data_IF_198784228713
#
_entry.id   IF_198784228713
#
_cell.length_a   1.000
_cell.length_b   1.000
_cell.length_c   1.000
_cell.angle_alpha   90.00
_cell.angle_beta   90.00
_cell.angle_gamma   90.00
#
_symmetry.space_group_name_H-M   'P 1'
#
loop_
_entity.id
_entity.type
_entity.pdbx_description
1 polymer ?
#
# COMPACT_ATOMS: atom_id res chain seq x y z
N UNK A 1 0.98 72.67 30.84
CA UNK A 1 1.82 72.04 30.00
C UNK A 1 0.96 70.88 29.35
N UNK A 2 1.39 70.35 28.33
CA UNK A 2 0.73 69.08 27.66
C UNK A 2 0.99 68.15 27.70
N UNK A 3 0.92 66.99 28.06
CA UNK A 3 1.59 65.49 27.99
C UNK A 3 0.15 64.75 27.19
N UNK A 4 0.35 64.42 26.31
CA UNK A 4 -0.41 63.47 25.39
C UNK A 4 0.50 61.72 25.57
N UNK A 5 0.18 61.18 25.70
CA UNK A 5 0.86 59.40 25.97
C UNK A 5 -0.39 58.93 24.92
N UNK A 6 -0.26 58.68 24.00
CA UNK A 6 -0.80 57.28 23.12
C UNK A 6 -0.09 56.27 23.36
N UNK A 7 -1.05 54.80 23.59
CA UNK A 7 -0.17 53.77 23.48
C UNK A 7 -1.35 52.55 22.86
N UNK A 8 -0.47 52.90 21.36
CA UNK A 8 -0.57 51.43 20.74
C UNK A 8 -1.71 50.33 21.08
N UNK A 9 -2.17 50.01 19.76
CA UNK A 9 -3.07 49.43 19.52
C UNK A 9 -2.12 47.43 19.05
N UNK A 10 -2.13 46.85 20.30
CA UNK A 10 -1.85 45.24 19.91
C UNK A 10 -2.87 44.98 19.35
N UNK A 11 -2.95 44.95 17.54
CA UNK A 11 -4.00 43.75 17.45
C UNK A 11 -3.24 42.40 16.78
N UNK A 12 -3.69 41.39 17.77
CA UNK A 12 -3.37 40.18 17.28
C UNK A 12 -4.04 39.51 16.45
N UNK A 13 -3.27 40.10 15.08
CA UNK A 13 -3.83 38.79 13.73
C UNK A 13 -3.70 37.27 14.26
N UNK A 14 -4.85 36.63 14.17
CA UNK A 14 -4.42 35.07 14.42
C UNK A 14 -4.94 34.82 13.06
N UNK A 15 -3.99 34.31 12.55
CA UNK A 15 -3.57 33.81 10.93
C UNK A 15 -4.37 32.17 11.18
N UNK A 16 -5.25 31.81 11.34
CA UNK A 16 -6.45 30.97 10.81
C UNK A 16 -5.64 30.25 9.91
N UNK A 17 -4.73 29.31 10.11
CA UNK A 17 -3.82 28.49 8.17
C UNK A 17 -5.39 28.22 7.85
N UNK A 18 -5.88 28.45 6.39
CA UNK A 18 -6.51 27.52 5.99
C UNK A 18 -5.88 26.24 5.79
N UNK A 19 -5.81 25.37 6.44
CA UNK A 19 -5.45 23.29 6.09
C UNK A 19 -6.48 23.34 5.12
N UNK A 20 -5.93 23.42 3.79
CA UNK A 20 -6.24 22.84 2.42
C UNK A 20 -6.84 21.63 2.64
N UNK A 21 -7.72 20.99 3.11
CA UNK A 21 -8.23 19.75 3.39
C UNK A 21 -8.47 19.04 1.92
N UNK A 22 -7.46 18.51 1.52
CA UNK A 22 -8.05 17.89 0.54
C UNK A 22 -8.96 16.06 0.57
N UNK A 23 -9.55 16.36 -0.38
CA UNK A 23 -11.04 15.51 -0.20
C UNK A 23 -10.28 13.83 0.08
N UNK A 24 -10.52 13.26 1.12
CA UNK A 24 -10.67 11.88 1.74
C UNK A 24 -10.43 10.97 0.58
N UNK A 25 -9.52 9.69 0.53
CA UNK A 25 -9.32 9.07 -0.42
C UNK A 25 -10.69 7.69 -0.36
N UNK A 26 -11.73 8.25 -1.49
CA UNK A 26 -12.64 6.89 -1.04
C UNK A 26 -12.32 5.36 -1.52
N UNK A 27 -12.66 5.06 -0.37
CA UNK A 27 -12.52 3.45 0.18
C UNK A 27 -13.85 2.55 -0.41
N UNK A 28 -13.98 1.53 -1.20
CA UNK A 28 -15.07 1.01 -1.28
C UNK A 28 -15.10 -0.37 -1.31
N UNK A 29 -15.90 -1.03 -1.18
CA UNK A 29 -16.02 -2.60 -1.61
C UNK A 29 -16.18 -2.95 -2.85
N UNK A 30 -15.24 -3.36 -3.52
CA UNK A 30 -15.50 -3.89 -5.34
C UNK A 30 -14.60 -4.91 -5.19
N UNK A 31 -15.06 -6.08 -4.27
CA UNK A 31 -15.37 -7.81 -4.67
C UNK A 31 -15.64 -8.14 -5.84
N UNK A 32 -17.15 -7.38 -5.87
CA UNK A 32 -18.26 -7.33 -6.92
C UNK A 32 -17.88 -6.99 -8.56
N UNK A 33 -16.78 -6.01 -8.56
CA UNK A 33 -16.21 -5.33 -9.76
C UNK A 33 -15.44 -6.58 -10.81
N UNK A 34 -15.34 -5.93 -11.61
CA UNK A 34 -14.25 -6.80 -13.02
C UNK A 34 -14.26 -8.64 -12.34
N UNK A 35 -15.43 -9.05 -12.06
CA UNK A 35 -14.80 -10.44 -11.91
C UNK A 35 -14.67 -11.13 -12.99
N UNK A 36 -13.21 -11.61 -12.70
CA UNK A 36 -12.57 -12.66 -13.73
C UNK A 36 -12.24 -13.93 -13.03
N UNK A 37 -12.13 -14.91 -13.99
CA UNK A 37 -11.96 -16.33 -13.18
C UNK A 37 -10.12 -15.82 -13.09
N UNK A 38 -9.93 -16.14 -11.41
CA UNK A 38 -8.38 -16.15 -10.76
C UNK A 38 -7.35 -17.20 -11.91
N UNK A 39 -6.09 -16.60 -12.35
CA UNK A 39 -5.44 -17.51 -13.02
C UNK A 39 -4.95 -18.50 -12.16
N UNK A 40 -5.25 -19.45 -12.94
CA UNK A 40 -4.29 -20.77 -12.47
C UNK A 40 -2.83 -21.02 -12.97
N UNK A 41 -2.03 -20.49 -13.65
CA UNK A 41 -0.52 -20.17 -14.22
C UNK A 41 0.48 -20.13 -13.03
N UNK A 42 1.31 -20.54 -12.96
CA UNK A 42 2.62 -19.91 -12.43
C UNK A 42 3.49 -19.35 -13.34
N UNK A 43 3.56 -18.18 -14.08
CA UNK A 43 4.12 -17.64 -15.19
C UNK A 43 4.81 -16.54 -14.07
N UNK A 44 5.63 -16.81 -13.56
CA UNK A 44 6.48 -15.43 -12.65
C UNK A 44 7.37 -15.04 -13.65
N UNK A 45 7.59 -13.67 -13.64
CA UNK A 45 8.81 -12.96 -14.25
C UNK A 45 9.72 -13.06 -13.31
N UNK A 46 11.10 -12.25 -13.88
CA UNK A 46 12.13 -12.56 -13.22
C UNK A 46 12.53 -10.55 -12.98
N UNK A 47 12.60 -10.33 -11.61
CA UNK A 47 13.10 -9.31 -11.24
C UNK A 47 14.45 -8.61 -11.27
N UNK A 48 14.69 -7.53 -11.64
CA UNK A 48 16.23 -7.05 -11.37
C UNK A 48 16.44 -6.36 -10.14
N UNK A 49 17.61 -6.25 -9.54
CA UNK A 49 18.07 -5.64 -7.61
C UNK A 49 17.12 -4.22 -8.04
N UNK A 50 17.53 -3.44 -8.96
CA UNK A 50 17.51 -2.61 -8.74
C UNK A 50 15.80 -1.71 -8.88
N UNK A 51 15.11 -2.77 -9.47
CA UNK A 51 13.47 -2.27 -9.52
C UNK A 51 12.92 -2.30 -8.09
N UNK A 52 13.75 -3.27 -7.28
CA UNK A 52 13.29 -3.11 -5.92
C UNK A 52 13.39 -1.95 -4.83
N UNK A 53 14.91 -1.46 -5.70
CA UNK A 53 15.48 -0.80 -4.25
C UNK A 53 15.03 0.76 -5.42
N UNK A 54 14.59 1.12 -6.22
CA UNK A 54 13.86 2.04 -6.56
C UNK A 54 12.60 3.02 -5.90
N UNK A 55 12.28 2.07 -5.05
CA UNK A 55 10.97 2.96 -4.36
C UNK A 55 11.57 2.69 -2.99
N UNK A 56 10.97 4.00 -2.13
CA UNK A 56 11.06 4.41 -0.75
C UNK A 56 9.81 3.74 0.06
N UNK A 57 9.97 2.39 0.73
CA UNK A 57 8.85 2.07 1.16
C UNK A 57 9.15 2.69 2.48
N UNK A 58 7.98 2.84 3.44
CA UNK A 58 7.70 3.46 4.61
C UNK A 58 7.06 2.45 5.63
N UNK A 59 6.77 2.97 6.96
CA UNK A 59 5.65 2.06 8.23
C UNK A 59 5.15 3.36 8.31
N UNK A 60 4.07 2.93 8.98
CA UNK A 60 3.12 3.86 9.49
C UNK A 60 2.93 4.88 10.08
N UNK A 61 4.77 5.27 10.32
CA UNK A 61 4.98 6.33 11.10
C UNK A 61 6.29 6.89 10.07
N UNK A 62 6.56 6.69 9.01
CA UNK A 62 7.74 6.99 8.16
C UNK A 62 8.81 6.63 8.12
N UNK A 63 9.12 5.63 9.14
CA UNK A 63 10.34 5.27 9.23
C UNK A 63 10.62 4.14 7.97
N UNK A 64 11.97 4.67 6.87
CA UNK A 64 11.92 3.58 5.51
C UNK A 64 12.23 2.14 6.43
N UNK A 65 12.13 1.14 5.48
CA UNK A 65 12.14 -0.17 5.65
C UNK A 65 12.89 -0.66 4.42
N UNK A 66 13.79 -1.39 4.77
CA UNK A 66 14.25 -1.96 3.89
C UNK A 66 14.09 -3.47 4.23
N UNK A 67 13.35 -4.41 2.94
CA UNK A 67 13.28 -6.06 3.23
C UNK A 67 14.61 -6.81 3.43
N UNK A 68 14.36 -7.88 4.24
CA UNK A 68 15.26 -9.18 3.52
C UNK A 68 15.18 -9.24 2.32
N UNK A 69 15.96 -9.94 2.08
CA UNK A 69 16.26 -10.49 0.69
C UNK A 69 14.94 -11.87 0.33
N UNK A 70 14.27 -12.30 1.02
CA UNK A 70 13.70 -13.30 0.90
C UNK A 70 11.78 -13.13 1.69
N UNK A 71 11.90 -12.07 1.81
CA UNK A 71 10.28 -11.75 2.35
C UNK A 71 9.52 -11.51 1.02
N UNK A 72 8.35 -12.11 0.80
CA UNK A 72 7.64 -12.06 -0.17
C UNK A 72 6.88 -10.60 0.23
N UNK A 73 6.46 -10.10 -0.81
CA UNK A 73 5.83 -8.68 -0.57
C UNK A 73 4.93 -8.61 -1.61
N UNK A 74 3.63 -8.23 -1.27
CA UNK A 74 2.43 -8.28 -1.91
C UNK A 74 2.09 -6.74 -2.36
N UNK A 75 2.47 -6.26 -3.71
CA UNK A 75 1.85 -4.77 -3.86
C UNK A 75 0.54 -4.61 -4.11
N UNK A 76 -0.08 -3.77 -3.84
CA UNK A 76 -1.73 -3.70 -3.78
C UNK A 76 -2.22 -2.35 -3.42
N UNK A 77 -3.11 -1.62 -4.55
CA UNK A 77 -3.81 -0.69 -4.58
C UNK A 77 -5.13 -0.69 -4.21
N UNK A 78 -5.46 0.16 -2.72
CA UNK A 78 -6.92 0.19 -2.46
C UNK A 78 -8.34 0.02 -3.35
N UNK A 79 -8.06 0.67 -4.68
CA UNK A 79 -9.01 1.00 -5.96
C UNK A 79 -9.63 -0.23 -6.47
N UNK A 80 -8.21 -0.86 -6.58
CA UNK A 80 -8.54 -2.21 -7.58
C UNK A 80 -8.93 -3.22 -6.95
N UNK A 81 -10.01 -3.69 -7.69
CA UNK A 81 -11.09 -5.34 -7.03
C UNK A 81 -10.11 -6.51 -7.20
N UNK A 82 -9.33 -6.63 -8.07
CA UNK A 82 -8.69 -7.86 -8.06
C UNK A 82 -7.34 -7.98 -6.71
N UNK A 83 -7.05 -6.61 -6.05
CA UNK A 83 -6.09 -6.76 -4.54
C UNK A 83 -7.13 -6.69 -4.02
N UNK A 84 -8.08 -6.32 -3.33
CA UNK A 84 -9.34 -6.79 -2.63
C UNK A 84 -9.99 -8.36 -2.39
N UNK A 85 -9.73 -8.88 -3.65
CA UNK A 85 -10.23 -10.58 -3.59
C UNK A 85 -8.85 -11.18 -3.38
N UNK A 86 -7.45 -10.60 -3.61
CA UNK A 86 -6.62 -11.62 -3.54
C UNK A 86 -6.01 -11.45 -2.00
N UNK A 87 -6.55 -10.13 -1.44
CA UNK A 87 -6.03 -10.17 0.10
C UNK A 87 -6.90 -10.73 1.01
N UNK A 88 -8.28 -10.99 0.66
CA UNK A 88 -9.63 -11.68 1.27
C UNK A 88 -8.80 -13.35 0.99
N UNK A 89 -8.57 -13.56 0.09
CA UNK A 89 -8.22 -14.67 -0.67
C UNK A 89 -6.96 -14.98 0.44
N UNK A 90 -6.16 -14.65 0.43
CA UNK A 90 -4.87 -14.75 1.59
C UNK A 90 -4.81 -14.81 2.64
N UNK A 91 -5.70 -13.73 3.65
CA UNK A 91 -6.05 -13.31 5.19
C UNK A 91 -7.07 -15.09 5.55
N UNK A 92 -8.10 -15.35 4.41
CA UNK A 92 -8.96 -16.84 4.72
C UNK A 92 -7.85 -18.26 4.89
N UNK A 93 -6.74 -17.96 4.27
CA UNK A 93 -5.82 -18.96 3.70
C UNK A 93 -4.51 -18.42 4.55
N UNK A 94 -4.40 -18.18 5.70
CA UNK A 94 -3.14 -17.56 6.15
C UNK A 94 -2.24 -18.70 6.81
N UNK A 95 -3.19 -19.91 7.89
CA UNK A 95 -2.40 -20.56 8.46
C UNK A 95 -1.82 -21.71 7.52
N UNK A 96 -2.26 -21.75 5.66
CA UNK A 96 -1.83 -22.85 4.97
C UNK A 96 -0.64 -21.84 4.14
N UNK A 97 -0.11 -20.63 4.62
CA UNK A 97 1.34 -20.51 3.82
C UNK A 97 2.31 -20.26 4.81
N UNK A 98 3.89 -21.04 4.47
CA UNK A 98 5.05 -20.58 5.20
C UNK A 98 5.38 -19.32 5.60
N UNK A 99 5.75 -18.95 4.14
CA UNK A 99 5.87 -17.37 4.52
C UNK A 99 4.69 -16.25 3.80
N UNK A 100 3.81 -16.02 4.63
CA UNK A 100 2.93 -15.02 4.47
C UNK A 100 3.71 -13.48 3.87
N UNK A 101 2.85 -12.76 3.14
CA UNK A 101 3.30 -11.21 2.91
C UNK A 101 3.36 -10.22 3.71
N UNK A 102 4.60 -9.53 3.76
CA UNK A 102 3.71 -8.20 3.79
C UNK A 102 3.20 -7.46 3.10
N UNK A 103 2.03 -6.88 2.84
CA UNK A 103 1.60 -6.45 2.14
C UNK A 103 2.04 -4.34 1.98
N UNK A 104 2.43 -3.89 1.01
CA UNK A 104 2.95 -2.99 0.61
C UNK A 104 1.49 -1.66 -0.22
N UNK A 105 1.18 -1.07 0.77
CA UNK A 105 0.39 -0.57 -0.20
C UNK A 105 0.43 0.87 -1.02
N UNK A 106 -0.07 1.10 -2.12
CA UNK A 106 1.02 2.09 -3.49
C UNK A 106 -0.54 2.11 -4.22
N UNK A 107 -0.30 2.95 -4.80
CA UNK A 107 -1.25 3.31 -6.24
C UNK A 107 -1.92 4.86 -5.56
N UNK A 108 -1.65 5.30 -4.79
CA UNK A 108 -1.77 6.40 -4.43
C UNK A 108 -1.85 7.63 -5.06
N UNK A 109 -3.04 8.42 -4.97
CA UNK A 109 -3.16 9.48 -6.22
C UNK A 109 -1.97 10.80 -5.57
N UNK A 110 -1.35 11.64 -6.63
CA UNK A 110 -0.24 12.72 -6.43
C UNK A 110 -0.73 13.60 -4.92
N UNK A 111 0.44 13.79 -4.37
CA UNK A 111 0.34 14.40 -2.99
C UNK A 111 -0.26 13.56 -2.07
N UNK A 112 -0.35 12.65 -2.00
CA UNK A 112 -1.45 11.73 -0.85
C UNK A 112 -0.26 11.36 0.13
N UNK A 113 -0.66 12.44 1.32
CA UNK A 113 0.02 12.00 2.70
C UNK A 113 0.45 10.32 3.25
N UNK A 114 1.38 10.62 3.96
CA UNK A 114 1.10 9.06 4.76
C UNK A 114 -0.09 9.12 5.84
N UNK A 115 -0.06 10.26 6.07
CA UNK A 115 -1.69 9.99 6.58
C UNK A 115 -2.57 9.14 6.39
N UNK A 116 -3.12 10.14 5.40
CA UNK A 116 -4.02 9.56 4.21
C UNK A 116 -4.04 8.07 3.56
N UNK A 117 -2.94 7.79 3.51
CA UNK A 117 -2.86 5.99 2.61
C UNK A 117 -2.32 5.25 3.76
N UNK A 118 -2.57 5.59 5.44
CA UNK A 118 -2.46 5.04 6.46
C UNK A 118 -4.11 4.70 6.46
N UNK A 119 -4.66 5.59 6.25
CA UNK A 119 -6.02 5.78 6.91
C UNK A 119 -6.87 5.16 6.09
N UNK A 120 -6.71 5.05 4.55
CA UNK A 120 -6.98 4.60 3.34
C UNK A 120 -7.32 3.07 4.07
N UNK A 121 -5.51 2.17 3.96
CA UNK A 121 -5.45 0.58 3.78
C UNK A 121 -6.13 0.51 5.30
N UNK A 122 -6.09 1.20 6.01
CA UNK A 122 -6.86 0.80 7.62
C UNK A 122 -8.44 0.70 7.35
N UNK A 123 -9.26 1.69 6.58
CA UNK A 123 -10.34 1.54 6.51
C UNK A 123 -11.25 0.68 5.44
N UNK A 124 -9.72 0.40 4.29
CA UNK A 124 -10.21 -1.19 3.34
C UNK A 124 -9.93 -2.90 4.16
N UNK A 125 -8.70 -2.66 4.88
CA UNK A 125 -8.43 -3.85 5.91
C UNK A 125 -9.80 -4.12 6.89
N UNK A 126 -9.98 -3.13 7.76
CA UNK A 126 -11.39 -2.93 8.58
C UNK A 126 -13.04 -3.42 8.05
N UNK A 127 -12.99 -2.99 6.45
CA UNK A 127 -14.47 -2.78 5.67
C UNK A 127 -14.06 -4.47 4.97
N UNK A 128 -12.92 -5.28 5.40
CA UNK A 128 -13.30 -6.90 4.23
C UNK A 128 -12.97 -7.41 5.32
N UNK A 129 -12.55 -7.49 6.83
CA UNK A 129 -12.13 -7.98 7.99
C UNK A 129 -11.12 -8.58 7.97
N UNK A 130 -10.06 -7.78 7.37
CA UNK A 130 -8.67 -8.73 6.80
C UNK A 130 -7.73 -8.00 8.13
N UNK A 131 -7.28 -9.23 8.60
CA UNK A 131 -5.84 -9.14 9.95
C UNK A 131 -4.97 -9.87 9.45
N UNK A 132 -3.95 -9.81 10.25
CA UNK A 132 -3.27 -10.82 10.48
C UNK A 132 -1.57 -10.34 9.20
N UNK A 133 -1.82 -8.70 8.78
CA UNK A 133 -0.73 -8.91 7.62
C UNK A 133 -0.18 -7.39 8.42
N UNK A 134 1.32 -7.54 8.14
CA UNK A 134 2.08 -6.10 8.49
C UNK A 134 2.32 -5.09 7.06
N UNK A 135 1.68 -3.98 7.28
CA UNK A 135 1.28 -3.09 6.36
C UNK A 135 2.22 -2.00 5.79
N UNK A 136 3.27 -1.70 4.95
CA UNK A 136 3.97 -0.91 4.46
C UNK A 136 3.08 0.01 3.88
N UNK A 137 4.25 1.25 2.98
CA UNK A 137 2.90 2.38 2.38
C UNK A 137 4.08 3.21 1.62
N UNK A 138 4.18 2.94 0.08
CA UNK A 138 5.29 3.21 -0.88
C UNK A 138 4.15 4.36 -1.32
N UNK A 139 4.35 6.01 -1.20
CA UNK A 139 3.51 7.03 -1.77
C UNK A 139 3.77 7.27 -3.38
N UNK A 140 5.19 6.92 -3.94
CA UNK A 140 5.24 6.68 -5.22
C UNK A 140 5.62 5.75 -5.70
N UNK A 141 4.46 5.20 -6.96
CA UNK A 141 4.79 3.59 -7.38
C UNK A 141 6.11 3.29 -8.49
N UNK A 142 6.57 2.03 -8.35
CA UNK A 142 7.39 2.01 -9.50
C UNK A 142 6.63 1.55 -10.35
N UNK A 143 6.84 2.12 -11.96
CA UNK A 143 5.66 1.12 -12.86
C UNK A 143 6.49 0.15 -13.41
N UNK A 144 7.99 0.18 -13.47
CA UNK A 144 8.61 -0.58 -14.03
C UNK A 144 8.67 -2.09 -12.82
N UNK A 145 8.60 -1.88 -11.68
CA UNK A 145 8.20 -3.34 -10.95
C UNK A 145 6.81 -3.63 -10.95
N UNK A 146 5.95 -2.64 -10.66
CA UNK A 146 4.49 -3.11 -10.50
C UNK A 146 3.59 -2.63 -11.77
N UNK A 147 3.57 -3.63 -12.43
CA UNK A 147 3.49 -3.53 -13.97
C UNK A 147 1.87 -3.89 -14.37
N UNK A 148 1.51 -4.26 -13.01
CA UNK A 148 -0.20 -4.49 -12.58
C UNK A 148 -0.41 -5.09 -11.34
N UNK A 149 -1.37 -5.00 -10.81
CA UNK A 149 -1.98 -5.41 -9.39
C UNK A 149 -3.00 -6.53 -9.43
N UNK A 150 -2.63 -7.35 -8.42
CA UNK A 150 -1.57 -7.49 -7.39
C UNK A 150 -0.37 -7.75 -7.96
N UNK A 151 0.90 -7.47 -7.44
CA UNK A 151 2.06 -7.95 -7.58
C UNK A 151 3.04 -8.23 -6.45
N UNK A 152 3.04 -9.50 -6.78
CA UNK A 152 3.59 -10.33 -5.41
C UNK A 152 5.36 -10.42 -5.81
N UNK A 153 6.32 -10.08 -5.01
CA UNK A 153 7.25 -10.34 -5.38
C UNK A 153 8.49 -11.20 -4.67
N UNK A 154 8.46 -11.80 -4.67
CA UNK A 154 9.35 -13.39 -3.56
C UNK A 154 10.49 -13.76 -4.48
N UNK A 155 10.94 -14.56 -3.31
CA UNK A 155 12.44 -15.61 -3.95
C UNK A 155 11.99 -17.07 -4.43
N UNK A 156 12.36 -17.09 -5.75
CA UNK A 156 12.28 -18.43 -6.11
C UNK A 156 14.03 -18.66 -6.38
N UNK A 157 14.27 -20.17 -6.30
CA UNK A 157 15.90 -20.55 -7.39
C UNK A 157 16.95 -19.08 -6.80
N UNK A 158 16.91 -18.74 -5.55
CA UNK A 158 17.66 -17.63 -5.00
C UNK A 158 17.62 -16.35 -6.16
N UNK A 159 16.49 -16.34 -6.81
CA UNK A 159 16.09 -15.12 -7.18
C UNK A 159 14.97 -14.57 -7.15
N UNK A 160 15.15 -13.21 -6.75
CA UNK A 160 13.53 -12.35 -7.21
C UNK A 160 13.04 -12.24 -8.62
N UNK A 161 11.55 -12.71 -8.00
CA UNK A 161 10.53 -13.12 -9.02
C UNK A 161 9.13 -12.02 -8.81
N UNK A 162 8.62 -11.61 -10.14
CA UNK A 162 7.35 -11.33 -9.58
C UNK A 162 6.01 -12.50 -9.95
N UNK A 163 4.81 -12.29 -9.32
CA UNK A 163 3.94 -12.93 -9.87
C UNK A 163 2.74 -11.59 -10.15
N UNK A 164 1.99 -11.50 -10.90
CA UNK A 164 1.37 -10.27 -11.23
C UNK A 164 -0.07 -10.82 -11.72
N UNK A 165 -1.21 -10.27 -11.15
CA UNK A 165 -2.80 -10.51 -11.28
C UNK A 165 -3.07 -11.11 -9.97
N UNK A 166 -4.43 -11.31 -10.01
CA UNK A 166 -5.45 -12.15 -9.67
C UNK A 166 -5.04 -13.56 -10.03
N UNK A 167 -4.56 -14.56 -8.63
CA UNK A 167 -4.55 -16.15 -8.99
C UNK A 167 -5.24 -16.53 -7.73
N UNK A 168 -5.52 -18.02 -8.30
CA UNK A 168 -6.23 -19.01 -7.27
C UNK A 168 -4.71 -19.36 -6.02
N UNK A 169 -5.83 -20.10 -5.28
CA UNK A 169 -4.85 -19.85 -4.18
C UNK A 169 -4.02 -21.04 -3.69
N UNK A 170 -3.97 -22.14 -4.67
CA UNK A 170 -2.90 -22.99 -5.16
C UNK A 170 -1.86 -22.39 -5.72
N UNK A 171 -1.73 -21.54 -6.60
CA UNK A 171 -0.33 -20.65 -7.47
C UNK A 171 0.10 -19.54 -5.63
N UNK A 172 -1.16 -18.87 -4.81
CA UNK A 172 -0.06 -17.80 -4.43
C UNK A 172 0.88 -18.94 -3.11
N UNK A 173 -0.19 -20.00 -2.46
CA UNK A 173 0.56 -21.09 -1.88
C UNK A 173 1.93 -21.66 -2.38
N UNK A 174 1.63 -21.81 -4.00
CA UNK A 174 3.13 -22.34 -3.75
C UNK A 174 4.13 -21.05 -3.93
N UNK A 175 3.74 -19.89 -4.34
CA UNK A 175 5.01 -19.04 -4.48
C UNK A 175 5.47 -18.47 -2.39
N UNK A 176 4.52 -18.82 -1.68
CA UNK A 176 4.49 -18.14 -0.18
C UNK A 176 4.42 -19.37 0.41
N UNK A 177 5.40 -20.44 -0.17
CA UNK A 177 5.50 -21.98 0.80
C UNK A 177 6.72 -22.56 0.48
#
# INVERSE_FOLDING_TARGET
MRRILLMVVLGSLLLTGCSSQQPALKVQNLLNKEKTTPDSSFDVKSITPTELHSMTIVNKNGNPITFNKTQPILFEAYWCPHCQRTLLLLSSGQSKLKNPPVIVSTGFPKNTSLKEAVATSKKEFKMLGITGFKVYYALKENKKLITGFPTLVFTMHSRRVKLVGEHTFSVWKKALS
#
